data_IF_095076448794
#
_entry.id   IF_095076448794
#
_cell.length_a   1.000
_cell.length_b   1.000
_cell.length_c   1.000
_cell.angle_alpha   90.00
_cell.angle_beta   90.00
_cell.angle_gamma   90.00
#
_symmetry.space_group_name_H-M   'P 1'
#
loop_
_entity.id
_entity.type
_entity.pdbx_description
1 polymer ?
#
# COMPACT_ATOMS: atom_id res chain seq x y z
N UNK A 1 1.37 8.22 7.84
CA UNK A 1 2.55 9.09 7.83
C UNK A 1 4.01 8.10 6.97
N UNK A 2 3.95 6.66 7.20
CA UNK A 2 5.60 6.25 6.74
C UNK A 2 4.88 6.09 5.43
N UNK A 3 4.15 5.86 5.14
CA UNK A 3 3.71 5.26 3.42
C UNK A 3 4.02 6.71 2.69
N UNK A 4 3.14 7.57 3.12
CA UNK A 4 3.26 9.49 2.46
C UNK A 4 5.17 9.35 2.09
N UNK A 5 5.82 9.57 3.14
CA UNK A 5 7.03 9.63 3.17
C UNK A 5 7.77 8.97 2.24
N UNK A 6 7.69 7.85 2.32
CA UNK A 6 8.37 6.86 1.81
C UNK A 6 7.80 6.22 0.26
N UNK A 7 6.60 7.04 0.01
CA UNK A 7 6.37 7.21 -1.56
C UNK A 7 6.92 8.35 -2.21
N UNK A 8 7.55 9.55 -1.73
CA UNK A 8 7.52 10.96 -1.93
C UNK A 8 9.74 10.32 -2.32
N UNK A 9 9.90 9.96 -1.33
CA UNK A 9 11.35 10.02 -1.19
C UNK A 9 11.90 8.29 -2.51
N UNK A 10 10.76 7.17 -2.29
CA UNK A 10 10.88 6.70 -3.46
C UNK A 10 10.77 7.20 -4.89
N UNK A 11 9.77 7.98 -5.21
CA UNK A 11 9.75 8.93 -6.43
C UNK A 11 10.97 9.45 -6.82
N UNK A 12 11.86 10.54 -5.78
CA UNK A 12 13.03 11.16 -6.50
C UNK A 12 13.58 10.33 -6.32
N UNK A 13 14.33 8.63 -5.83
CA UNK A 13 15.00 7.77 -5.87
C UNK A 13 14.79 7.38 -7.83
N UNK A 14 13.30 7.09 -7.65
CA UNK A 14 13.34 6.72 -9.05
C UNK A 14 13.42 7.60 -9.93
N UNK A 15 13.31 9.13 -10.01
CA UNK A 15 13.50 10.27 -10.78
C UNK A 15 15.45 10.32 -10.97
N UNK A 16 15.83 9.85 -10.02
CA UNK A 16 17.71 10.03 -10.43
C UNK A 16 17.91 8.57 -10.55
N UNK A 17 17.60 8.02 -10.28
CA UNK A 17 18.19 6.46 -11.20
C UNK A 17 17.38 5.32 -11.93
N UNK A 18 16.14 5.88 -11.99
CA UNK A 18 14.94 5.11 -12.79
C UNK A 18 14.25 4.31 -11.43
N UNK A 19 12.89 4.25 -12.11
CA UNK A 19 12.02 3.37 -10.99
C UNK A 19 12.31 1.86 -10.53
N UNK A 20 12.79 1.14 -11.64
CA UNK A 20 13.05 -0.38 -11.35
C UNK A 20 14.27 -0.38 -10.84
N UNK A 21 15.66 0.34 -11.22
CA UNK A 21 16.20 0.38 -10.04
C UNK A 21 16.14 1.08 -8.65
N UNK A 22 15.17 2.47 -8.51
CA UNK A 22 14.81 2.82 -7.14
C UNK A 22 14.01 1.28 -6.59
N UNK A 23 13.21 0.26 -7.02
CA UNK A 23 12.80 -0.43 -6.50
C UNK A 23 13.46 -1.74 -6.38
N UNK A 24 14.28 -2.08 -6.75
CA UNK A 24 15.11 -3.03 -6.52
C UNK A 24 16.02 -2.71 -5.40
N UNK A 25 16.32 -1.13 -5.36
CA UNK A 25 17.28 -0.68 -3.90
C UNK A 25 16.50 -0.94 -3.06
N UNK A 26 15.11 -0.01 -3.03
CA UNK A 26 14.35 -0.51 -1.95
C UNK A 26 14.10 -1.55 -1.26
N UNK A 27 13.64 -2.27 -2.22
CA UNK A 27 12.76 -3.80 -1.77
C UNK A 27 14.62 -4.32 -0.78
N UNK A 28 16.08 -4.11 -1.55
CA UNK A 28 17.34 -4.86 -1.19
C UNK A 28 17.64 -4.23 0.32
N UNK A 29 17.45 -3.43 0.16
CA UNK A 29 17.45 -2.28 1.71
C UNK A 29 16.05 -3.01 2.69
N UNK A 30 15.25 -2.79 2.28
CA UNK A 30 14.14 -3.51 2.94
C UNK A 30 14.51 -5.09 2.96
N UNK A 31 14.58 -5.64 2.55
CA UNK A 31 15.26 -7.23 2.76
C UNK A 31 16.25 -7.04 3.92
N UNK A 32 17.63 -6.50 3.55
CA UNK A 32 18.75 -6.77 4.73
C UNK A 32 18.20 -6.15 5.97
N UNK A 33 17.38 -4.96 5.82
CA UNK A 33 17.20 -4.31 7.41
C UNK A 33 16.07 -5.73 7.81
N UNK A 34 14.91 -6.02 7.46
CA UNK A 34 14.23 -7.32 7.50
C UNK A 34 14.86 -8.60 8.14
N UNK A 35 15.89 -8.86 7.65
CA UNK A 35 16.92 -10.22 7.99
C UNK A 35 17.45 -9.75 9.42
N UNK A 36 18.11 -8.42 9.62
CA UNK A 36 18.30 -7.61 10.53
C UNK A 36 18.09 -7.74 12.00
N UNK A 37 16.58 -7.63 11.45
CA UNK A 37 15.55 -7.51 12.63
C UNK A 37 15.62 -8.94 13.24
N UNK A 38 15.52 -10.01 12.06
CA UNK A 38 15.33 -11.12 12.07
C UNK A 38 16.07 -11.82 13.62
N UNK A 39 17.38 -11.60 13.14
CA UNK A 39 18.68 -12.15 13.92
C UNK A 39 18.56 -11.69 15.60
N UNK A 40 17.69 -10.59 15.43
CA UNK A 40 17.35 -10.00 17.22
C UNK A 40 16.09 -10.55 17.55
N UNK A 41 15.36 -10.42 16.89
CA UNK A 41 13.77 -10.53 17.26
C UNK A 41 13.34 -11.74 16.30
N UNK A 42 12.69 -12.76 16.73
CA UNK A 42 12.28 -14.42 16.10
C UNK A 42 10.94 -14.24 17.11
N UNK A 43 9.72 -14.12 15.96
CA UNK A 43 8.05 -14.49 16.60
C UNK A 43 7.97 -15.53 15.91
N UNK A 44 7.94 -16.07 14.72
CA UNK A 44 8.00 -17.62 14.27
C UNK A 44 8.78 -18.31 13.95
N UNK A 45 8.39 -19.52 12.92
CA UNK A 45 9.45 -20.09 11.62
C UNK A 45 9.25 -20.12 10.28
N UNK A 46 10.20 -20.18 9.62
CA UNK A 46 9.76 -20.28 8.72
C UNK A 46 9.73 -22.19 8.22
N UNK A 47 9.66 -22.96 8.86
CA UNK A 47 9.21 -23.99 8.41
C UNK A 47 7.53 -24.03 8.49
N UNK A 48 6.98 -23.46 8.83
CA UNK A 48 5.45 -23.42 9.07
C UNK A 48 5.17 -22.59 7.78
N UNK A 49 5.99 -22.27 6.84
CA UNK A 49 5.46 -21.74 4.99
C UNK A 49 4.89 -22.96 3.95
N UNK A 50 5.09 -23.85 4.35
CA UNK A 50 4.96 -24.71 3.73
C UNK A 50 3.44 -24.93 3.71
N UNK A 51 3.07 -25.00 5.57
CA UNK A 51 1.75 -25.47 5.73
C UNK A 51 0.66 -24.36 5.28
N UNK A 52 0.95 -23.03 5.01
CA UNK A 52 0.49 -21.72 4.75
C UNK A 52 0.07 -22.03 3.47
N UNK A 53 -1.20 -21.44 2.90
CA UNK A 53 -1.64 -21.27 1.46
C UNK A 53 -0.52 -20.55 0.61
N UNK A 54 0.11 -21.31 -0.63
CA UNK A 54 0.78 -20.18 -1.51
C UNK A 54 0.67 -18.84 -1.89
N UNK A 55 -0.91 -19.07 -1.96
CA UNK A 55 -1.65 -17.43 -2.22
C UNK A 55 -0.68 -16.11 -0.99
N UNK A 56 -0.40 -16.58 0.28
CA UNK A 56 -0.15 -15.62 1.11
C UNK A 56 1.34 -15.42 0.71
N UNK A 57 2.23 -16.35 -0.16
CA UNK A 57 3.81 -16.18 -0.79
C UNK A 57 3.80 -14.98 -1.58
N UNK A 58 2.88 -14.64 -2.18
CA UNK A 58 2.73 -13.51 -3.52
C UNK A 58 2.94 -11.83 -3.01
N UNK A 59 2.92 -11.95 -1.43
CA UNK A 59 3.02 -10.46 -0.85
C UNK A 59 4.41 -9.84 -1.47
N UNK A 60 5.40 -10.14 -1.56
CA UNK A 60 6.73 -9.79 -2.21
C UNK A 60 6.35 -9.23 -3.71
N UNK A 61 5.79 -10.04 -4.07
CA UNK A 61 5.09 -9.89 -5.43
C UNK A 61 4.27 -8.04 -5.33
N UNK A 62 2.96 -8.20 -4.79
CA UNK A 62 2.27 -7.17 -4.72
C UNK A 62 3.19 -5.67 -4.07
N UNK A 63 4.43 -6.04 -3.54
CA UNK A 63 5.11 -5.44 -3.04
C UNK A 63 6.18 -4.69 -3.87
N UNK A 64 6.23 -5.24 -4.27
CA UNK A 64 7.10 -4.43 -6.02
C UNK A 64 6.06 -4.16 -6.67
N UNK A 65 4.69 -4.37 -7.04
CA UNK A 65 3.76 -3.78 -8.12
C UNK A 65 3.22 -2.95 -7.23
N UNK A 66 2.91 -2.55 -5.69
CA UNK A 66 2.68 -1.32 -4.98
C UNK A 66 3.31 -0.21 -4.83
N UNK A 67 4.50 -0.57 -4.85
CA UNK A 67 6.12 0.06 -4.62
C UNK A 67 6.06 1.40 -6.06
N UNK A 68 5.78 0.28 -7.22
CA UNK A 68 6.14 1.05 -8.78
C UNK A 68 4.46 2.05 -8.71
N UNK A 69 3.65 1.49 -8.21
CA UNK A 69 2.00 1.95 -8.73
C UNK A 69 2.29 3.42 -7.84
N UNK A 70 2.69 3.44 -6.64
CA UNK A 70 2.81 4.88 -5.49
C UNK A 70 3.69 5.73 -6.32
N UNK A 71 4.62 4.99 -6.76
CA UNK A 71 5.96 6.22 -7.05
C UNK A 71 5.34 6.70 -8.87
N UNK A 72 4.73 5.81 -9.92
CA UNK A 72 4.15 6.53 -10.88
C UNK A 72 2.87 7.62 -10.21
N UNK A 73 2.36 7.62 -9.47
CA UNK A 73 0.97 7.75 -9.14
C UNK A 73 1.25 9.34 -8.42
N UNK A 74 2.25 9.27 -7.71
CA UNK A 74 3.23 10.60 -7.00
C UNK A 74 3.27 11.15 -8.46
N UNK A 75 4.24 10.73 -9.00
CA UNK A 75 4.52 11.25 -10.29
C UNK A 75 4.18 12.43 -10.81
N UNK A 76 2.81 11.64 -11.90
CA UNK A 76 1.45 11.91 -12.26
C UNK A 76 0.54 13.18 -11.70
N UNK A 77 0.01 12.81 -10.31
CA UNK A 77 -0.83 13.57 -9.69
C UNK A 77 -0.27 13.75 -9.08
N UNK A 78 0.59 13.91 -8.24
CA UNK A 78 1.35 14.43 -7.13
C UNK A 78 0.85 13.95 -5.84
N UNK A 79 1.46 14.09 -4.75
CA UNK A 79 1.67 13.14 -3.48
C UNK A 79 0.12 13.33 -2.94
N UNK A 80 -0.01 14.13 -2.74
CA UNK A 80 -1.36 14.49 -1.94
C UNK A 80 -2.85 13.80 -2.39
N UNK A 81 -3.10 13.66 -3.83
CA UNK A 81 -4.00 13.00 -4.82
C UNK A 81 -3.59 11.75 -5.03
N UNK A 82 -2.21 11.41 -5.25
CA UNK A 82 -2.29 9.88 -5.35
C UNK A 82 -2.09 9.27 -3.98
N UNK A 83 -2.11 9.91 -3.32
CA UNK A 83 -1.98 9.24 -1.65
C UNK A 83 -3.65 9.11 -0.97
N UNK A 84 -4.26 10.08 -1.68
CA UNK A 84 -5.60 9.75 -1.39
C UNK A 84 -6.42 8.83 -2.05
N UNK A 85 -6.12 8.68 -3.23
CA UNK A 85 -6.77 7.77 -4.38
C UNK A 85 -6.44 6.20 -3.44
N UNK A 86 -5.29 6.41 -3.62
CA UNK A 86 -5.07 5.22 -2.87
C UNK A 86 -5.34 4.42 -1.86
N UNK A 87 -5.69 5.59 -0.67
CA UNK A 87 -6.34 5.01 0.78
C UNK A 87 -7.89 4.57 0.14
N UNK A 88 -8.36 5.14 -0.66
CA UNK A 88 -9.57 5.35 -0.75
C UNK A 88 -9.83 3.43 -1.29
N UNK A 89 -9.08 3.22 -2.39
CA UNK A 89 -8.90 2.21 -2.90
C UNK A 89 -8.74 1.00 -1.92
N UNK A 90 -7.88 1.31 -1.14
CA UNK A 90 -7.66 0.06 -0.16
C UNK A 90 -8.31 0.11 0.91
N UNK A 91 -9.42 0.94 1.27
CA UNK A 91 -10.66 1.09 2.12
C UNK A 91 -11.53 0.54 1.76
N UNK A 92 -11.72 0.76 0.26
CA UNK A 92 -12.61 -0.04 -0.68
C UNK A 92 -12.40 -1.84 -0.70
N UNK A 93 -11.45 -1.97 -1.13
CA UNK A 93 -11.20 -3.25 -1.07
C UNK A 93 -11.28 -4.54 0.52
N UNK A 94 -10.86 -3.39 1.31
CA UNK A 94 -10.41 -4.07 2.82
C UNK A 94 -12.20 -3.88 3.23
N UNK A 95 -13.10 -3.21 3.01
CA UNK A 95 -14.57 -3.62 3.44
C UNK A 95 -15.02 -4.56 2.09
N UNK A 96 -14.63 -4.62 1.17
CA UNK A 96 -15.02 -5.61 0.63
C UNK A 96 -14.47 -7.00 0.94
N UNK A 97 -13.51 -7.38 1.19
CA UNK A 97 -12.65 -8.15 1.99
C UNK A 97 -14.18 -8.88 3.14
N UNK A 98 -13.94 -7.90 4.22
CA UNK A 98 -14.65 -7.73 5.20
C UNK A 98 -16.18 -8.24 5.06
N UNK A 99 -16.74 -7.36 4.20
CA UNK A 99 -18.50 -8.05 3.60
C UNK A 99 -18.51 -9.28 3.23
N UNK A 100 -17.70 -9.62 2.17
CA UNK A 100 -17.83 -11.34 2.16
C UNK A 100 -16.79 -12.49 2.43
N UNK A 101 -16.66 -11.74 3.18
CA UNK A 101 -15.19 -12.96 4.50
C UNK A 101 -14.24 -13.73 3.58
N UNK A 102 -13.71 -12.56 2.46
CA UNK A 102 -12.59 -13.64 2.05
C UNK A 102 -11.21 -13.25 2.86
N UNK A 103 -10.34 -14.28 2.44
CA UNK A 103 -8.99 -14.71 2.77
C UNK A 103 -9.12 -15.03 4.15
N UNK A 104 -9.76 -15.55 4.69
CA UNK A 104 -9.95 -16.27 6.03
C UNK A 104 -10.06 -14.93 7.13
N UNK A 105 -10.76 -14.02 6.82
CA UNK A 105 -11.65 -12.88 7.18
C UNK A 105 -12.62 -12.97 7.81
N UNK A 106 -13.01 -12.76 9.35
CA UNK A 106 -14.49 -12.69 9.63
C UNK A 106 -15.17 -11.51 8.98
N UNK A 107 -16.62 -12.58 8.74
CA UNK A 107 -17.58 -11.59 7.97
C UNK A 107 -18.06 -10.60 8.60
N UNK A 108 -18.29 -9.34 8.14
CA UNK A 108 -18.51 -8.05 9.16
C UNK A 108 -19.58 -7.49 7.80
N UNK A 109 -20.94 -7.24 8.16
CA UNK A 109 -22.06 -6.51 7.98
C UNK A 109 -21.70 -5.23 7.30
N UNK A 110 -21.90 -5.11 5.87
CA UNK A 110 -20.90 -3.37 5.34
C UNK A 110 -22.20 -2.82 5.60
N UNK A 111 -22.26 -1.93 6.79
CA UNK A 111 -23.43 -0.68 7.10
C UNK A 111 -23.56 0.71 7.08
N UNK A 112 -24.26 1.04 6.92
CA UNK A 112 -24.40 2.15 6.66
C UNK A 112 -23.28 3.08 6.85
N UNK A 113 -23.06 3.22 7.41
CA UNK A 113 -22.06 4.42 8.24
C UNK A 113 -20.22 4.37 7.07
N UNK A 114 -20.48 2.95 6.67
CA UNK A 114 -19.34 2.34 5.46
C UNK A 114 -19.63 3.01 3.96
N UNK A 115 -20.57 3.46 3.93
CA UNK A 115 -21.22 3.66 2.40
C UNK A 115 -21.20 5.16 2.72
N UNK A 116 -21.42 5.95 3.73
CA UNK A 116 -20.87 7.54 3.91
C UNK A 116 -19.80 7.72 4.36
N UNK A 117 -19.17 6.99 5.01
CA UNK A 117 -17.37 7.44 5.02
C UNK A 117 -16.66 7.19 3.68
N UNK A 118 -17.19 6.45 3.07
CA UNK A 118 -16.50 6.27 1.88
C UNK A 118 -16.73 7.38 0.60
N UNK A 119 -18.12 7.78 0.64
CA UNK A 119 -18.59 9.07 0.46
C UNK A 119 -18.07 10.48 0.48
N UNK A 120 -17.92 10.34 1.64
CA UNK A 120 -16.94 12.34 2.32
C UNK A 120 -15.92 12.01 2.04
N UNK A 121 -14.87 10.57 1.97
CA UNK A 121 -14.08 10.53 1.55
C UNK A 121 -13.28 10.41 0.13
N UNK A 122 -14.21 10.15 -0.96
CA UNK A 122 -14.47 10.26 -2.09
C UNK A 122 -14.65 12.16 -2.17
N UNK A 123 -15.66 12.98 -1.77
CA UNK A 123 -15.22 14.09 -1.80
C UNK A 123 -14.57 14.69 -1.20
N UNK A 124 -14.18 14.76 -0.41
CA UNK A 124 -12.68 15.32 0.47
C UNK A 124 -11.85 15.15 -0.93
N UNK A 125 -11.17 13.85 -1.35
CA UNK A 125 -10.56 13.77 -2.52
C UNK A 125 -10.27 14.70 -3.41
N UNK A 126 -11.90 15.09 -4.00
CA UNK A 126 -12.15 15.83 -5.06
C UNK A 126 -12.44 17.00 -4.71
N UNK A 127 -12.21 17.82 -3.78
CA UNK A 127 -11.57 18.73 -3.36
C UNK A 127 -9.84 18.90 -3.28
N UNK A 128 -9.48 18.05 -2.85
CA UNK A 128 -8.37 18.52 -2.86
C UNK A 128 -7.63 18.51 -4.28
N UNK A 129 -8.38 17.55 -5.71
CA UNK A 129 -8.01 17.68 -6.62
C UNK A 129 -8.07 19.02 -7.07
N UNK A 130 -9.13 19.40 -6.83
CA UNK A 130 -10.09 20.96 -7.30
C UNK A 130 -9.12 21.83 -6.55
N UNK A 131 -7.83 22.35 -7.36
CA UNK A 131 -7.09 23.84 -6.74
C UNK A 131 -7.63 24.82 -7.48
N UNK A 132 -8.63 26.12 -6.57
CA UNK A 132 -9.23 27.02 -7.25
C UNK A 132 -7.69 28.18 -7.65
N UNK A 133 -7.76 27.91 -8.73
CA UNK A 133 -6.77 28.99 -9.56
C UNK A 133 -6.57 30.56 -8.71
N UNK A 134 -5.67 30.96 -7.71
CA UNK A 134 -5.25 31.60 -7.45
C UNK A 134 -4.73 32.72 -8.12
#
# INVERSE_FOLDING_TARGET
MAMSVQGVMNTRLGEGIGNTEANVFVQGTAFLLAAAVLLFHRDGSFTELGQLNKLYWLGGVLGIVITLTVMLGIKSLGTTVAISVILISQLLVAALIDAFGLMGSEKLAFSWTKYAGLALMIGGMLLFRYMPKA
#
